data_IF_860048123786
#
_entry.id   IF_860048123786
#
_cell.length_a   1.000
_cell.length_b   1.000
_cell.length_c   1.000
_cell.angle_alpha   90.00
_cell.angle_beta   90.00
_cell.angle_gamma   90.00
#
_symmetry.space_group_name_H-M   'P 1'
#
loop_
_entity.id
_entity.type
_entity.pdbx_description
1 polymer ?
#
# COMPACT_ATOMS: atom_id res chain seq x y z
N UNK A 1 2.56 23.50 -42.55
CA UNK A 1 3.12 21.97 -42.76
C UNK A 1 3.46 21.70 -41.36
N UNK A 2 3.09 21.55 -39.88
CA UNK A 2 3.05 21.96 -38.61
C UNK A 2 3.64 20.64 -38.54
N UNK A 3 4.46 20.27 -38.06
CA UNK A 3 5.29 19.03 -37.14
C UNK A 3 4.86 19.21 -35.78
N UNK A 4 3.56 18.85 -35.31
CA UNK A 4 3.47 18.71 -34.07
C UNK A 4 4.44 17.39 -33.53
N UNK A 5 5.46 17.71 -33.09
CA UNK A 5 6.27 16.61 -32.31
C UNK A 5 5.90 16.80 -31.04
N UNK A 6 5.04 15.34 -30.88
CA UNK A 6 4.19 15.38 -29.65
C UNK A 6 5.45 14.58 -29.08
N UNK A 7 6.01 15.13 -27.71
CA UNK A 7 6.93 14.76 -27.01
C UNK A 7 6.21 13.42 -26.15
N UNK A 8 6.57 12.26 -26.06
CA UNK A 8 6.45 10.94 -25.02
C UNK A 8 6.48 11.87 -24.24
N UNK A 9 4.91 11.68 -23.18
CA UNK A 9 4.66 11.85 -22.05
C UNK A 9 5.04 10.95 -21.47
N UNK A 10 6.04 11.59 -20.68
CA UNK A 10 6.93 11.05 -19.71
C UNK A 10 5.76 11.21 -18.47
N UNK A 11 5.45 9.78 -17.93
CA UNK A 11 4.71 9.65 -16.84
C UNK A 11 5.52 10.59 -15.52
N UNK A 12 4.59 11.71 -14.90
CA UNK A 12 5.57 12.37 -13.24
C UNK A 12 5.98 11.16 -13.10
N UNK A 13 7.53 10.93 -13.03
CA UNK A 13 8.39 10.42 -11.70
C UNK A 13 7.62 10.57 -10.65
N UNK A 14 6.83 10.05 -9.89
CA UNK A 14 6.46 10.43 -8.50
C UNK A 14 7.49 10.89 -7.65
N UNK A 15 7.65 12.16 -7.38
CA UNK A 15 8.86 12.25 -6.24
C UNK A 15 8.67 12.18 -5.25
N UNK A 16 8.41 11.49 -4.74
CA UNK A 16 8.57 11.26 -3.46
C UNK A 16 10.20 11.00 -2.59
N UNK A 17 10.39 11.78 -1.82
CA UNK A 17 12.04 11.44 -1.43
C UNK A 17 12.17 10.31 -1.14
N UNK A 18 13.18 9.84 -0.07
CA UNK A 18 13.46 8.36 0.40
C UNK A 18 12.76 9.07 1.99
N UNK A 19 11.61 9.09 1.82
CA UNK A 19 10.47 8.99 3.10
C UNK A 19 10.88 7.48 3.50
N UNK A 20 11.86 7.43 4.37
CA UNK A 20 12.08 6.03 5.53
C UNK A 20 10.22 5.39 5.53
N UNK A 21 10.08 4.75 4.85
CA UNK A 21 8.47 4.24 4.75
C UNK A 21 8.26 3.69 5.94
N UNK A 22 7.83 4.25 6.99
CA UNK A 22 7.40 3.78 8.05
C UNK A 22 6.58 2.43 8.17
N UNK A 23 5.82 1.99 9.50
CA UNK A 23 4.93 1.00 10.03
C UNK A 23 3.53 1.54 9.54
N UNK A 24 3.09 3.37 10.12
CA UNK A 24 1.81 3.50 9.65
C UNK A 24 1.23 3.63 8.16
N UNK A 25 2.44 3.92 6.94
CA UNK A 25 2.71 3.85 5.98
C UNK A 25 2.21 2.33 5.14
N UNK A 26 2.90 1.67 6.14
CA UNK A 26 3.26 0.35 5.32
C UNK A 26 1.61 -0.33 5.52
N UNK A 27 0.96 0.12 6.81
CA UNK A 27 -0.38 -0.43 7.23
C UNK A 27 -1.27 0.24 6.33
N UNK A 28 -1.14 1.53 6.19
CA UNK A 28 -2.17 2.33 5.15
C UNK A 28 -2.48 1.85 3.90
N UNK A 29 -1.20 1.27 3.06
CA UNK A 29 -1.14 0.66 1.89
C UNK A 29 -1.68 -0.46 1.77
N UNK A 30 -1.23 -1.45 2.94
CA UNK A 30 -1.94 -2.82 3.14
C UNK A 30 -3.53 -2.88 3.21
N UNK A 31 -4.07 -1.91 3.93
CA UNK A 31 -5.49 -1.34 3.73
C UNK A 31 -5.95 -0.87 2.47
N UNK A 32 -5.15 -0.29 1.68
CA UNK A 32 -6.15 0.09 0.82
C UNK A 32 -5.44 -0.70 -0.60
N UNK A 33 -4.13 -1.13 -0.52
CA UNK A 33 -3.72 -2.22 -1.85
C UNK A 33 -4.48 -3.11 -1.49
N UNK A 34 -4.92 -4.47 -2.15
CA UNK A 34 -5.09 -5.69 -1.92
C UNK A 34 -4.05 -6.81 -2.40
N UNK A 35 -3.46 -6.12 -3.20
CA UNK A 35 -2.69 -7.00 -3.82
C UNK A 35 -0.86 -7.11 -3.30
N UNK A 36 -0.72 -5.67 -2.46
CA UNK A 36 0.21 -5.18 -2.06
C UNK A 36 -0.03 -5.93 -0.54
N UNK A 37 -1.11 -6.35 0.13
CA UNK A 37 -1.58 -6.65 1.48
C UNK A 37 -1.13 -8.54 1.00
N UNK A 38 -1.60 -9.04 -0.08
CA UNK A 38 -1.47 -10.65 -0.53
C UNK A 38 0.29 -10.86 -0.23
N UNK A 39 0.87 -9.70 -0.93
CA UNK A 39 2.33 -9.89 -0.59
C UNK A 39 2.83 -9.89 0.43
N UNK A 40 2.60 -8.73 1.49
CA UNK A 40 2.97 -8.65 2.53
C UNK A 40 2.88 -9.73 3.23
N UNK A 41 1.53 -10.65 3.31
CA UNK A 41 1.31 -11.85 3.71
C UNK A 41 1.74 -12.77 3.70
N UNK A 42 2.06 -13.13 2.23
CA UNK A 42 3.01 -14.36 1.60
C UNK A 42 4.46 -14.60 2.35
N UNK A 43 4.96 -12.83 1.70
CA UNK A 43 6.42 -12.43 2.35
C UNK A 43 6.68 -11.44 2.57
N UNK A 44 6.66 -10.80 3.87
CA UNK A 44 6.44 -9.72 4.83
C UNK A 44 8.02 -8.98 4.66
N UNK A 45 9.14 -9.75 4.69
CA UNK A 45 10.38 -9.18 4.78
C UNK A 45 10.85 -8.93 3.34
N UNK A 46 10.42 -9.78 2.35
CA UNK A 46 10.89 -9.59 1.39
C UNK A 46 9.74 -8.43 0.51
N UNK A 47 8.80 -8.28 0.84
CA UNK A 47 8.18 -7.07 0.83
C UNK A 47 8.45 -5.76 1.35
N UNK A 48 8.60 -5.40 2.61
CA UNK A 48 9.34 -4.69 3.30
C UNK A 48 10.47 -4.46 2.40
N UNK A 49 11.13 -4.79 2.61
CA UNK A 49 12.93 -4.44 1.98
C UNK A 49 12.51 -4.63 0.41
N UNK A 50 11.51 -4.86 -0.53
CA UNK A 50 11.36 -4.23 -1.67
C UNK A 50 11.26 -2.88 -1.80
N UNK A 51 10.33 -2.39 -1.03
CA UNK A 51 9.19 -1.50 -1.27
C UNK A 51 10.37 -0.16 -0.40
N UNK A 52 11.63 -0.50 0.45
CA UNK A 52 12.40 -0.05 1.03
C UNK A 52 11.49 0.35 2.36
N UNK A 53 10.28 0.20 2.96
CA UNK A 53 9.96 -0.16 4.60
C UNK A 53 11.03 0.15 6.10
N UNK A 54 10.86 0.23 6.49
CA UNK A 54 11.62 0.27 7.95
C UNK A 54 11.03 0.33 9.20
N UNK A 55 10.60 -0.98 9.56
CA UNK A 55 9.99 -1.18 10.97
C UNK A 55 10.39 -2.15 11.80
N UNK A 56 10.33 -1.64 12.76
CA UNK A 56 10.52 -2.43 14.08
C UNK A 56 10.59 -3.91 14.43
N UNK A 57 11.22 -4.70 14.80
CA UNK A 57 11.60 -5.97 14.72
C UNK A 57 9.96 -6.57 16.11
N UNK A 58 9.73 -5.75 16.77
CA UNK A 58 8.29 -6.24 17.19
C UNK A 58 7.14 -6.17 16.44
N UNK A 59 7.09 -5.39 15.53
CA UNK A 59 6.01 -4.97 14.29
C UNK A 59 6.47 -6.17 13.08
N UNK A 60 7.41 -6.11 12.73
CA UNK A 60 7.47 -7.52 11.71
C UNK A 60 6.77 -8.76 12.37
N UNK A 61 6.95 -9.00 13.85
CA UNK A 61 6.61 -9.73 14.87
C UNK A 61 5.28 -9.99 14.67
N UNK A 62 4.24 -8.62 14.96
CA UNK A 62 3.34 -8.62 15.30
C UNK A 62 2.63 -8.73 13.89
N UNK A 63 2.73 -8.07 12.48
CA UNK A 63 2.71 -8.59 11.16
C UNK A 63 2.43 -10.50 10.49
N UNK A 64 3.55 -10.72 11.24
CA UNK A 64 3.80 -12.71 10.75
C UNK A 64 2.73 -12.80 11.54
N UNK A 65 2.69 -12.44 13.13
CA UNK A 65 1.78 -13.33 14.12
C UNK A 65 0.14 -12.84 13.51
N UNK A 66 -0.03 -11.85 12.66
CA UNK A 66 -1.70 -11.60 12.45
C UNK A 66 -2.25 -12.21 11.69
N UNK A 67 -3.57 -12.88 11.49
CA UNK A 67 -4.21 -13.45 10.52
C UNK A 67 -4.58 -13.03 9.53
N UNK A 68 -3.66 -13.50 8.17
CA UNK A 68 -4.25 -12.57 6.90
C UNK A 68 -5.84 -13.19 6.86
N UNK A 69 -6.13 -13.12 6.92
CA UNK A 69 -7.62 -13.60 6.97
C UNK A 69 -8.74 -12.22 7.46
N UNK A 70 -8.32 -11.94 8.76
CA UNK A 70 -8.75 -11.37 9.76
C UNK A 70 -8.31 -10.39 9.33
N UNK A 71 -7.07 -9.62 8.92
CA UNK A 71 -6.77 -8.64 8.40
C UNK A 71 -7.25 -8.26 6.95
N UNK A 72 -7.71 -8.89 5.93
CA UNK A 72 -8.49 -8.68 5.06
C UNK A 72 -10.27 -8.63 4.92
N UNK A 73 -10.76 -8.97 5.96
CA UNK A 73 -11.92 -8.82 6.39
C UNK A 73 -12.02 -8.02 6.84
N UNK A 74 -10.98 -7.26 8.04
CA UNK A 74 -11.16 -5.79 8.30
C UNK A 74 -11.08 -5.07 7.49
N UNK A 75 -10.05 -4.85 6.75
CA UNK A 75 -10.03 -3.65 5.36
C UNK A 75 -10.99 -3.96 4.26
N UNK A 76 -11.83 -4.93 4.22
CA UNK A 76 -12.88 -5.21 3.33
C UNK A 76 -13.99 -4.02 4.23
N UNK A 77 -13.95 -4.26 5.20
CA UNK A 77 -15.26 -3.75 5.95
C UNK A 77 -15.33 -2.25 6.49
N UNK A 78 -13.38 -2.14 6.22
CA UNK A 78 -13.46 -0.61 6.15
C UNK A 78 -13.86 0.15 5.00
N UNK A 79 -13.58 -0.57 3.95
CA UNK A 79 -13.38 -0.33 2.25
C UNK A 79 -15.22 -0.17 2.20
N UNK A 80 -15.76 -0.98 2.59
CA UNK A 80 -16.92 -0.49 2.71
C UNK A 80 -17.92 0.33 3.57
N UNK A 81 -17.41 0.82 4.66
CA UNK A 81 -17.99 1.51 5.31
C UNK A 81 -17.78 3.23 4.56
N UNK A 82 -16.63 3.11 3.83
CA UNK A 82 -16.45 4.29 3.60
C UNK A 82 -17.33 4.69 2.41
N UNK A 83 -17.56 4.15 1.43
CA UNK A 83 -18.53 3.43 0.32
C UNK A 83 -19.76 3.88 0.49
N UNK A 84 -20.34 3.75 1.62
CA UNK A 84 -21.56 3.39 2.30
C UNK A 84 -22.09 4.83 3.22
N UNK A 85 -21.27 5.55 3.55
CA UNK A 85 -20.92 7.06 3.85
C UNK A 85 -21.26 7.68 2.72
N UNK A 86 -20.18 7.55 1.45
CA UNK A 86 -20.41 8.31 0.81
C UNK A 86 -22.21 8.11 -0.09
N UNK A 87 -22.27 6.93 -0.36
CA UNK A 87 -23.96 6.90 -1.15
C UNK A 87 -24.95 7.25 0.04
N UNK A 88 -24.59 8.12 1.00
CA UNK A 88 -25.78 8.38 1.91
C UNK A 88 -25.67 10.07 2.14
N UNK A 89 -24.94 10.82 0.85
CA UNK A 89 -25.27 12.43 0.89
C UNK A 89 -25.72 12.47 -0.41
#
# INVERSE_FOLDING_TARGET
>A
MDSLKVAPVTAPANTAPPSTLGKTELLGRAMTDPDFRQRLFNDPEGTIAADGYVIDDETLTQLKALDPQAAEQAAAALGDEFKNREAAC
#
